data_IF_599121050347
#
_entry.id   IF_599121050347
#
_cell.length_a   1.000
_cell.length_b   1.000
_cell.length_c   1.000
_cell.angle_alpha   90.00
_cell.angle_beta   90.00
_cell.angle_gamma   90.00
#
_symmetry.space_group_name_H-M   'P 1'
#
loop_
_entity.id
_entity.type
_entity.pdbx_description
1 polymer ?
#
# COMPACT_ATOMS: atom_id res chain seq x y z
N UNK A 1 -63.71 10.65 -26.47
CA UNK A 1 -63.55 11.00 -25.41
C UNK A 1 -62.80 9.81 -24.03
N UNK A 2 -63.67 8.81 -24.29
CA UNK A 2 -63.18 7.32 -23.65
C UNK A 2 -61.59 6.87 -23.69
N UNK A 3 -60.76 7.36 -25.13
CA UNK A 3 -59.49 6.71 -25.90
C UNK A 3 -58.46 8.18 -24.76
N UNK A 4 -59.02 9.40 -25.02
CA UNK A 4 -58.57 10.53 -23.89
C UNK A 4 -57.94 10.09 -22.59
N UNK A 5 -59.03 9.72 -22.06
CA UNK A 5 -59.12 9.14 -20.83
C UNK A 5 -57.91 8.43 -20.57
N UNK A 6 -57.71 7.26 -21.44
CA UNK A 6 -56.80 5.79 -21.07
C UNK A 6 -55.81 6.36 -21.55
N UNK A 7 -55.39 7.33 -22.33
CA UNK A 7 -53.81 7.85 -23.00
C UNK A 7 -53.79 8.93 -21.44
N UNK A 8 -54.55 10.09 -20.98
CA UNK A 8 -53.81 10.43 -20.18
C UNK A 8 -53.69 9.35 -18.70
N UNK A 9 -54.06 8.79 -18.41
CA UNK A 9 -54.04 7.81 -17.49
C UNK A 9 -52.72 6.76 -17.81
N UNK A 10 -52.41 6.56 -18.55
CA UNK A 10 -51.05 5.95 -19.26
C UNK A 10 -49.86 6.52 -19.02
N UNK A 11 -50.03 7.93 -19.62
CA UNK A 11 -49.40 8.52 -19.53
C UNK A 11 -48.78 9.45 -17.87
N UNK A 12 -49.98 9.55 -16.84
CA UNK A 12 -49.36 9.19 -15.56
C UNK A 12 -48.88 8.39 -14.80
N UNK A 13 -48.88 7.23 -15.02
CA UNK A 13 -47.96 5.55 -14.87
C UNK A 13 -46.92 6.16 -15.34
N UNK A 14 -46.50 6.35 -16.72
CA UNK A 14 -45.37 6.45 -17.21
C UNK A 14 -44.42 7.61 -16.64
N UNK A 15 -45.39 8.59 -16.08
CA UNK A 15 -44.45 10.04 -15.27
C UNK A 15 -43.79 9.57 -14.04
N UNK A 16 -44.69 8.48 -13.17
CA UNK A 16 -44.62 7.83 -12.11
C UNK A 16 -43.76 6.64 -12.37
N UNK A 17 -43.58 6.17 -13.41
CA UNK A 17 -42.67 5.01 -13.41
C UNK A 17 -41.36 5.52 -14.04
N UNK A 18 -41.05 6.94 -14.32
CA UNK A 18 -40.15 7.30 -15.01
C UNK A 18 -39.57 8.43 -13.66
N UNK A 19 -40.09 8.86 -12.49
CA UNK A 19 -39.87 9.55 -11.69
C UNK A 19 -39.31 7.98 -10.27
N UNK A 20 -39.84 7.31 -10.34
CA UNK A 20 -39.28 6.21 -10.06
C UNK A 20 -38.12 5.24 -10.64
N UNK A 21 -37.48 5.70 -11.66
CA UNK A 21 -36.32 5.17 -12.08
C UNK A 21 -35.67 6.38 -11.89
N UNK A 22 -35.72 7.26 -11.94
CA UNK A 22 -34.70 8.52 -11.72
C UNK A 22 -34.74 8.68 -10.14
N UNK A 23 -35.45 8.16 -9.11
CA UNK A 23 -35.38 8.16 -7.96
C UNK A 23 -34.25 6.92 -7.52
N UNK A 24 -34.40 5.57 -8.16
CA UNK A 24 -33.75 4.49 -7.90
C UNK A 24 -31.82 4.76 -8.41
N UNK A 25 -31.95 5.64 -10.08
CA UNK A 25 -30.95 6.27 -10.61
C UNK A 25 -29.94 6.85 -9.55
N UNK A 26 -30.49 8.11 -8.70
CA UNK A 26 -29.80 8.75 -7.65
C UNK A 26 -29.43 7.61 -6.58
N UNK A 27 -30.58 7.00 -5.96
CA UNK A 27 -29.63 6.12 -4.99
C UNK A 27 -28.38 5.15 -5.17
N UNK A 28 -28.42 4.90 -6.30
CA UNK A 28 -27.56 4.07 -7.14
C UNK A 28 -26.15 4.83 -7.20
N UNK A 29 -26.67 6.16 -7.82
CA UNK A 29 -24.81 6.93 -7.52
C UNK A 29 -24.51 7.55 -6.33
N UNK A 30 -25.34 7.69 -5.58
CA UNK A 30 -24.74 7.88 -3.73
C UNK A 30 -24.29 6.42 -3.44
N UNK A 31 -24.97 5.28 -3.62
CA UNK A 31 -24.57 4.23 -3.36
C UNK A 31 -23.08 3.53 -3.99
N UNK A 32 -22.80 4.21 -4.88
CA UNK A 32 -21.50 4.11 -5.96
C UNK A 32 -20.29 4.97 -5.43
N UNK A 33 -20.59 6.27 -5.05
CA UNK A 33 -20.00 7.32 -4.92
C UNK A 33 -19.39 6.77 -3.33
N UNK A 34 -19.90 6.28 -2.27
CA UNK A 34 -19.76 5.58 -1.38
C UNK A 34 -19.06 4.33 -1.30
N UNK A 35 -19.21 3.66 -2.21
CA UNK A 35 -18.56 1.99 -2.67
C UNK A 35 -16.91 2.64 -3.13
N UNK A 36 -17.12 3.73 -4.28
CA UNK A 36 -15.75 4.19 -4.70
C UNK A 36 -14.97 4.81 -3.52
N UNK A 37 -15.62 5.66 -2.44
CA UNK A 37 -14.67 5.86 -1.13
C UNK A 37 -14.12 4.92 -0.38
N UNK A 38 -14.98 4.20 -0.34
CA UNK A 38 -14.28 2.46 1.01
C UNK A 38 -13.31 2.14 -0.08
N UNK A 39 -13.48 1.91 -1.50
CA UNK A 39 -12.52 0.98 -2.24
C UNK A 39 -11.10 1.16 -2.22
N UNK A 40 -11.11 2.94 -2.05
CA UNK A 40 -10.07 4.04 -1.99
C UNK A 40 -9.04 3.68 -0.93
N UNK A 41 -10.35 3.34 0.32
CA UNK A 41 -9.26 3.83 1.55
C UNK A 41 -8.93 2.27 1.86
N UNK A 42 -9.68 1.13 1.63
CA UNK A 42 -9.13 0.31 1.16
C UNK A 42 -7.48 -0.24 0.59
N UNK A 43 -7.61 0.39 -0.54
CA UNK A 43 -6.81 0.08 -1.58
C UNK A 43 -5.17 0.97 -0.48
N UNK A 44 -5.63 1.93 -0.17
CA UNK A 44 -4.82 2.45 0.80
C UNK A 44 -3.82 1.93 1.87
N UNK A 45 -5.06 1.07 2.45
CA UNK A 45 -4.63 0.45 3.43
C UNK A 45 -4.09 -1.04 3.44
N UNK A 46 -3.96 -1.55 2.06
CA UNK A 46 -3.64 -2.90 1.65
C UNK A 46 -2.59 -1.93 1.28
N UNK A 47 -1.75 -1.22 0.29
CA UNK A 47 -0.78 -0.46 -0.04
C UNK A 47 0.16 -0.48 0.96
N UNK A 48 -0.40 0.15 2.60
CA UNK A 48 0.47 0.24 3.49
C UNK A 48 0.98 -1.32 4.21
N UNK A 49 -0.12 -1.83 4.31
CA UNK A 49 -0.14 -3.26 4.88
C UNK A 49 1.19 -4.23 3.81
N UNK A 50 1.01 -4.27 2.50
CA UNK A 50 2.13 -4.62 1.73
C UNK A 50 3.62 -4.49 1.83
N UNK A 51 3.56 -2.49 2.30
CA UNK A 51 5.14 -1.96 2.50
C UNK A 51 5.34 -2.83 3.79
N UNK A 52 4.26 -2.85 4.56
CA UNK A 52 4.94 -3.37 6.22
C UNK A 52 5.62 -4.44 6.13
N UNK A 53 4.20 -5.38 5.50
CA UNK A 53 5.36 -7.02 4.96
C UNK A 53 6.32 -6.70 4.01
N UNK A 54 7.11 -5.94 3.35
CA UNK A 54 7.84 -6.05 2.69
C UNK A 54 9.24 -6.31 3.61
N UNK A 55 8.83 -4.79 4.63
CA UNK A 55 10.21 -4.67 5.36
C UNK A 55 10.36 -5.53 6.35
N UNK A 56 9.25 -6.23 6.80
CA UNK A 56 9.30 -7.44 7.40
C UNK A 56 9.74 -8.61 7.31
N UNK A 57 10.03 -8.85 5.92
CA UNK A 57 10.07 -10.19 5.23
C UNK A 57 11.53 -9.52 4.83
N UNK A 58 12.11 -8.73 4.28
CA UNK A 58 13.44 -7.68 4.50
C UNK A 58 14.42 -8.30 5.78
N UNK A 59 13.57 -8.22 7.03
CA UNK A 59 14.07 -8.28 7.97
C UNK A 59 14.32 -9.72 8.29
N UNK A 60 13.67 -10.03 8.12
CA UNK A 60 13.41 -11.72 8.99
C UNK A 60 14.57 -12.36 7.82
N UNK A 61 14.66 -12.24 6.59
CA UNK A 61 15.80 -12.95 5.81
C UNK A 61 16.78 -12.26 6.04
N UNK A 62 17.49 -11.36 6.47
CA UNK A 62 18.21 -10.60 7.75
C UNK A 62 18.86 -11.13 8.44
N UNK A 63 17.75 -11.46 9.12
CA UNK A 63 17.83 -12.00 10.35
C UNK A 63 18.50 -13.40 10.48
N UNK A 64 17.99 -14.07 9.42
CA UNK A 64 18.73 -15.56 9.37
C UNK A 64 19.91 -15.59 8.56
N UNK A 65 20.13 -14.12 7.88
CA UNK A 65 21.49 -14.42 7.20
C UNK A 65 22.55 -13.92 8.46
N UNK A 66 23.51 -14.91 8.59
CA UNK A 66 24.75 -14.54 9.01
C UNK A 66 25.40 -13.39 9.51
N UNK A 67 25.72 -13.12 10.86
CA UNK A 67 26.06 -11.48 10.80
C UNK A 67 27.00 -10.84 10.16
N UNK A 68 27.88 -11.56 9.93
CA UNK A 68 29.13 -11.08 8.77
C UNK A 68 29.53 -11.71 7.92
N UNK A 69 29.10 -11.77 6.31
CA UNK A 69 29.45 -12.13 5.16
C UNK A 69 31.59 -12.47 5.45
N UNK A 70 31.65 -13.25 6.35
CA UNK A 70 32.94 -14.15 6.42
C UNK A 70 33.28 -14.73 5.59
N UNK A 71 34.54 -14.48 4.97
CA UNK A 71 34.97 -14.94 3.62
C UNK A 71 34.67 -16.48 3.32
N UNK A 72 34.48 -17.56 4.19
CA UNK A 72 34.87 -18.32 4.18
C UNK A 72 33.82 -19.46 3.55
N UNK A 73 32.72 -18.79 3.31
CA UNK A 73 31.55 -19.61 2.60
C UNK A 73 32.10 -20.13 1.01
N UNK A 74 31.26 -21.29 0.49
CA UNK A 74 31.76 -21.39 -1.03
C UNK A 74 30.65 -20.03 -1.77
N UNK A 75 31.81 -19.85 -2.64
CA UNK A 75 31.17 -18.56 -3.94
C UNK A 75 29.91 -18.44 -4.16
N UNK A 76 29.24 -20.07 -4.66
CA UNK A 76 27.70 -20.20 -4.66
C UNK A 76 27.07 -19.83 -4.45
N UNK A 77 27.36 -20.18 -2.53
CA UNK A 77 26.19 -19.65 -1.61
C UNK A 77 26.05 -18.09 -1.29
N UNK A 78 27.44 -17.48 -1.58
CA UNK A 78 27.47 -15.78 -1.10
C UNK A 78 26.76 -15.09 -2.31
N UNK A 79 26.90 -15.61 -3.64
CA UNK A 79 25.96 -15.36 -4.96
C UNK A 79 24.56 -15.44 -4.37
N UNK A 80 24.11 -16.48 -4.68
CA UNK A 80 22.99 -16.89 -4.14
C UNK A 80 22.22 -15.92 -3.03
N UNK A 81 23.44 -15.99 -1.70
CA UNK A 81 22.27 -14.74 -0.94
C UNK A 81 22.42 -13.56 -1.47
N UNK A 82 23.22 -12.88 -2.04
CA UNK A 82 23.15 -11.43 -2.67
C UNK A 82 22.21 -11.55 -3.41
N UNK A 83 22.09 -12.51 -4.44
CA UNK A 83 20.84 -11.83 -5.41
C UNK A 83 19.23 -12.51 -4.41
N UNK A 84 18.97 -13.41 -3.59
CA UNK A 84 18.06 -13.03 -3.28
C UNK A 84 17.60 -11.65 -2.55
N UNK A 85 18.68 -11.13 -1.77
CA UNK A 85 18.66 -10.06 -0.96
C UNK A 85 18.25 -8.76 -1.64
N UNK A 86 18.88 -8.67 -2.84
CA UNK A 86 18.54 -7.86 -4.08
C UNK A 86 16.98 -7.81 -4.33
N UNK A 87 16.47 -9.01 -4.72
CA UNK A 87 14.96 -9.77 -4.84
C UNK A 87 13.99 -9.12 -4.12
N UNK A 88 14.46 -8.99 -2.75
CA UNK A 88 13.94 -8.44 -1.74
C UNK A 88 13.82 -7.20 -1.86
N UNK A 89 14.79 -6.32 -1.54
CA UNK A 89 15.15 -4.93 -1.55
C UNK A 89 13.92 -3.89 -2.79
N UNK A 90 14.10 -4.50 -4.05
CA UNK A 90 13.59 -4.65 -5.09
C UNK A 90 12.19 -4.52 -4.82
N UNK A 91 11.57 -5.72 -4.42
CA UNK A 91 10.13 -6.23 -3.75
C UNK A 91 9.95 -4.50 -2.91
N UNK A 92 10.80 -4.78 -2.09
CA UNK A 92 10.19 -3.95 -0.82
C UNK A 92 10.44 -2.12 -1.67
N UNK A 93 10.75 -1.73 -2.54
CA UNK A 93 11.10 -0.41 -3.50
C UNK A 93 9.90 -0.58 -4.23
N UNK A 94 9.20 -1.42 -4.40
CA UNK A 94 7.90 -1.36 -5.32
C UNK A 94 6.74 -0.92 -4.54
N UNK A 95 6.92 -2.26 -3.73
CA UNK A 95 5.80 -1.91 -2.17
C UNK A 95 6.01 -0.31 -2.11
N UNK A 96 6.83 0.15 -1.78
CA UNK A 96 6.94 1.85 -1.14
C UNK A 96 6.35 2.77 -2.30
N UNK A 97 6.77 2.44 -3.62
CA UNK A 97 5.90 2.91 -4.62
C UNK A 97 5.17 2.88 -4.86
N UNK A 98 4.36 1.81 -5.28
CA UNK A 98 3.08 1.38 -4.61
C UNK A 98 2.20 2.28 -3.69
N UNK A 99 2.97 2.27 -2.74
CA UNK A 99 1.78 3.28 -1.64
C UNK A 99 2.01 4.70 -1.84
N UNK A 100 2.97 5.09 -2.26
CA UNK A 100 3.14 6.47 -2.98
C UNK A 100 2.45 6.98 -4.16
N UNK A 101 2.00 5.93 -4.99
CA UNK A 101 0.99 6.16 -6.11
C UNK A 101 -0.43 6.26 -5.40
N UNK A 102 -0.83 4.97 -4.52
CA UNK A 102 -2.23 4.98 -3.98
C UNK A 102 -1.91 6.02 -3.35
N UNK A 103 -1.17 6.79 -2.60
CA UNK A 103 -1.08 7.96 -1.50
C UNK A 103 -1.71 9.43 -2.86
N UNK A 104 -1.28 9.47 -3.94
CA UNK A 104 -1.13 10.33 -4.75
C UNK A 104 -2.94 10.85 -4.70
N UNK A 105 -3.93 10.18 -4.49
CA UNK A 105 -5.72 11.05 -4.52
C UNK A 105 -5.65 11.42 -3.10
N UNK A 106 -4.61 11.34 -2.11
CA UNK A 106 -5.07 11.77 -0.58
C UNK A 106 -3.37 12.59 -0.25
N UNK A 107 -3.31 14.20 -0.84
CA UNK A 107 -1.91 14.62 -1.15
C UNK A 107 -1.26 15.10 0.03
N UNK A 108 -2.59 14.97 1.51
CA UNK A 108 -2.15 15.72 2.73
C UNK A 108 -1.66 14.26 3.29
N UNK A 109 -2.49 13.10 2.80
CA UNK A 109 -1.72 11.69 3.90
C UNK A 109 -0.30 11.58 2.98
N UNK A 110 -0.06 11.61 2.06
CA UNK A 110 1.15 11.62 1.18
C UNK A 110 2.23 12.55 2.00
N UNK A 111 1.36 13.93 1.66
CA UNK A 111 2.84 14.72 2.36
C UNK A 111 3.47 14.54 4.16
N UNK A 112 2.82 14.04 4.95
CA UNK A 112 2.62 13.60 6.39
C UNK A 112 3.73 12.48 6.06
N UNK A 113 3.12 11.27 5.71
CA UNK A 113 3.77 9.81 5.59
C UNK A 113 5.77 10.17 4.80
N UNK A 114 6.06 10.76 3.83
CA UNK A 114 7.40 11.61 3.58
C UNK A 114 7.88 12.45 4.40
N UNK A 115 7.30 13.07 4.70
CA UNK A 115 7.74 14.33 6.27
C UNK A 115 8.29 13.23 6.87
N UNK A 116 7.16 11.69 7.50
CA UNK A 116 7.95 10.94 8.69
C UNK A 116 8.71 9.83 8.26
N UNK A 117 8.98 9.02 6.92
CA UNK A 117 9.93 7.90 6.70
C UNK A 117 10.22 7.83 5.16
N UNK A 118 10.28 8.96 4.79
CA UNK A 118 11.19 9.11 3.22
C UNK A 118 12.32 8.74 3.62
N UNK A 119 13.09 9.65 4.63
CA UNK A 119 14.54 10.64 5.19
C UNK A 119 15.05 8.24 5.50
N UNK A 120 14.48 8.04 6.47
CA UNK A 120 14.59 6.85 6.90
C UNK A 120 14.86 5.49 6.76
N UNK A 121 13.83 5.77 5.91
CA UNK A 121 13.22 4.09 4.17
C UNK A 121 14.57 4.32 3.24
N UNK A 122 14.92 5.60 2.80
CA UNK A 122 16.26 5.91 2.04
C UNK A 122 17.39 5.80 2.57
N UNK A 123 17.76 6.08 4.01
CA UNK A 123 19.01 5.77 4.71
C UNK A 123 19.22 4.02 4.75
N UNK A 124 18.18 3.54 5.03
CA UNK A 124 17.48 1.94 4.98
C UNK A 124 18.01 1.02 3.75
N UNK A 125 17.32 1.95 2.60
CA UNK A 125 18.28 1.17 1.58
C UNK A 125 19.64 1.44 1.15
N UNK A 126 20.09 2.33 1.50
CA UNK A 126 21.97 2.87 1.34
C UNK A 126 22.60 1.94 2.56
N UNK A 127 21.81 1.66 3.47
CA UNK A 127 22.47 0.80 4.52
C UNK A 127 23.00 -0.61 3.83
N UNK A 128 21.54 -1.39 2.78
CA UNK A 128 21.48 -2.83 2.58
C UNK A 128 22.79 -2.39 1.00
N UNK A 129 22.43 -1.29 0.24
CA UNK A 129 23.52 -1.29 -0.38
C UNK A 129 25.21 -1.02 0.19
N UNK A 130 25.46 -0.17 0.89
CA UNK A 130 26.54 -0.92 1.62
C UNK A 130 26.73 -2.56 2.60
N UNK A 131 25.98 -2.74 2.35
CA UNK A 131 26.40 -4.46 2.93
C UNK A 131 26.62 -5.02 1.95
N UNK A 132 25.85 -4.91 1.11
CA UNK A 132 26.52 -6.37 -0.06
C UNK A 132 27.69 -5.59 -0.82
N UNK A 133 28.31 -4.21 -0.35
CA UNK A 133 29.27 -4.17 -0.19
C UNK A 133 30.42 -3.89 0.56
N UNK A 134 29.87 -4.78 1.81
CA UNK A 134 30.68 -5.23 3.21
C UNK A 134 31.14 -4.01 4.12
N UNK A 135 30.62 -2.91 4.21
CA UNK A 135 31.02 -1.52 4.38
C UNK A 135 29.99 -1.46 5.53
N UNK A 136 28.75 -1.76 5.42
CA UNK A 136 28.08 -1.83 6.73
C UNK A 136 27.64 -3.70 7.51
N UNK A 137 27.00 -3.24 8.45
CA UNK A 137 26.68 -4.89 9.21
C UNK A 137 25.42 -5.29 9.32
N UNK A 138 24.94 -6.25 9.95
CA UNK A 138 23.65 -7.01 10.04
C UNK A 138 22.91 -5.96 10.70
N UNK A 139 23.79 -5.74 11.76
CA UNK A 139 23.87 -5.80 13.04
C UNK A 139 22.59 -3.73 12.98
N UNK A 140 23.63 -3.23 12.42
CA UNK A 140 23.61 -1.97 11.95
C UNK A 140 21.83 -1.52 11.47
N UNK A 141 21.95 -2.58 10.22
CA UNK A 141 20.87 -2.99 9.70
C UNK A 141 19.36 -3.09 10.67
N UNK A 142 19.72 -3.89 11.41
CA UNK A 142 18.62 -4.19 12.22
C UNK A 142 18.24 -3.22 13.35
N UNK A 143 19.38 -2.45 13.80
CA UNK A 143 19.04 -1.36 14.59
C UNK A 143 18.01 -0.49 13.58
N UNK A 144 18.51 -0.19 12.52
CA UNK A 144 17.97 1.24 11.77
C UNK A 144 16.22 0.36 11.28
N UNK A 145 16.08 -0.67 11.18
CA UNK A 145 14.98 -1.52 10.87
C UNK A 145 14.05 -1.26 12.02
N UNK A 146 14.32 -0.73 13.41
CA UNK A 146 13.96 -0.82 14.35
C UNK A 146 12.97 0.75 14.75
N UNK A 147 13.75 1.56 14.29
CA UNK A 147 13.41 3.38 14.15
C UNK A 147 12.43 3.08 12.84
N UNK A 148 12.31 2.74 11.84
CA UNK A 148 11.30 2.22 10.89
C UNK A 148 10.04 1.47 11.53
N UNK A 149 10.26 0.77 12.28
CA UNK A 149 9.22 -0.31 12.61
C UNK A 149 8.44 -0.03 13.84
N UNK A 150 9.16 1.56 14.78
CA UNK A 150 8.55 2.44 15.81
C UNK A 150 7.39 2.91 15.38
N UNK A 151 5.96 2.21 14.60
CA UNK A 151 5.30 3.23 14.07
C UNK A 151 4.62 3.64 14.87
N UNK A 152 3.84 5.07 14.50
CA UNK A 152 3.44 6.25 15.56
C UNK A 152 2.08 5.39 16.15
N UNK A 153 1.89 5.13 16.79
CA UNK A 153 0.45 5.09 17.35
C UNK A 153 -0.40 5.26 16.60
N UNK A 154 -0.72 6.51 15.96
CA UNK A 154 -1.83 6.96 15.24
C UNK A 154 -2.08 6.17 14.09
N UNK A 155 -1.34 4.74 13.97
CA UNK A 155 -1.79 4.01 12.80
C UNK A 155 -2.45 2.66 13.37
N UNK A 156 -2.00 2.78 15.06
CA UNK A 156 -2.40 1.18 15.60
C UNK A 156 -4.15 1.21 15.83
N UNK A 157 -4.80 2.69 15.51
CA UNK A 157 -6.35 2.71 15.84
C UNK A 157 -7.28 1.09 15.67
N UNK A 158 -6.78 0.47 14.81
CA UNK A 158 -7.54 -0.67 14.84
C UNK A 158 -7.04 -2.09 15.27
N UNK A 159 -6.69 -2.12 15.96
CA UNK A 159 -7.11 -3.66 17.10
C UNK A 159 -7.99 -3.58 17.83
#
# INVERSE_FOLDING_TARGET
MVAAFESARWAFWSVVVSAGAAFISLITAIVAFFALRTWRDEAIETAKREWKKSIINLTMRLSSAFGTVTHQRSKAYDEYHKEDLRALIDASVACWSSLLVTLEQNPRLRRNLLEKYAKAYLEFIEMFDNYEEGKSTRDQILMKVQELYVFPPELNDYF
#
